data_IF_068565951463
#
_entry.id   IF_068565951463
#
_cell.length_a   1.000
_cell.length_b   1.000
_cell.length_c   1.000
_cell.angle_alpha   90.00
_cell.angle_beta   90.00
_cell.angle_gamma   90.00
#
_symmetry.space_group_name_H-M   'P 1'
#
loop_
_entity.id
_entity.type
_entity.pdbx_description
1 polymer ?
#
# COMPACT_ATOMS: atom_id res chain seq x y z
N UNK A 1 -5.66 4.32 9.08
CA UNK A 1 -6.06 4.39 7.06
C UNK A 1 -7.30 3.40 7.04
N UNK A 2 -8.27 3.83 5.98
CA UNK A 2 -9.13 3.31 5.60
C UNK A 2 -9.34 2.92 4.33
N UNK A 3 -9.24 2.21 3.86
CA UNK A 3 -9.75 1.52 2.51
C UNK A 3 -11.06 1.20 2.44
N UNK A 4 -11.24 2.07 1.41
CA UNK A 4 -12.78 2.11 0.92
C UNK A 4 -13.13 1.79 -0.61
N UNK A 5 -14.38 1.95 -1.08
CA UNK A 5 -14.57 1.40 -2.26
C UNK A 5 -15.04 2.95 -2.87
N UNK A 6 -14.13 3.98 -3.60
CA UNK A 6 -14.38 5.37 -4.41
C UNK A 6 -15.10 5.73 -5.00
N UNK A 7 -16.87 5.10 -4.58
CA UNK A 7 -18.25 5.58 -5.09
C UNK A 7 -18.13 4.07 -5.93
N UNK A 8 -18.36 4.98 -7.63
CA UNK A 8 -18.58 3.38 -8.43
C UNK A 8 -17.28 3.22 -8.83
N UNK A 9 -16.42 3.47 -8.94
CA UNK A 9 -14.71 3.49 -8.72
C UNK A 9 -14.09 2.12 -8.55
N UNK A 10 -12.68 2.16 -8.36
CA UNK A 10 -11.87 0.63 -7.72
C UNK A 10 -11.93 1.32 -6.20
N UNK A 11 -11.16 0.92 -5.07
CA UNK A 11 -10.90 1.18 -3.71
C UNK A 11 -9.56 1.91 -3.78
N UNK A 12 -9.59 2.91 -2.72
CA UNK A 12 -8.45 3.96 -2.39
C UNK A 12 -8.12 4.14 -0.75
N UNK A 13 -6.86 4.74 -0.76
CA UNK A 13 -6.58 4.59 0.88
C UNK A 13 -6.64 5.96 0.94
N UNK A 14 -7.22 6.27 2.46
CA UNK A 14 -7.27 7.72 3.24
C UNK A 14 -7.22 7.68 4.64
N UNK A 15 -6.78 9.08 5.01
CA UNK A 15 -6.78 9.15 6.62
C UNK A 15 -8.07 8.74 6.90
N UNK A 16 -8.25 8.22 8.19
CA UNK A 16 -9.67 7.83 8.84
C UNK A 16 -9.93 9.44 9.74
N UNK A 17 -11.29 9.56 9.88
CA UNK A 17 -11.79 10.39 10.74
C UNK A 17 -12.80 9.71 11.27
N UNK A 18 -13.56 10.96 12.32
CA UNK A 18 -14.23 10.54 13.50
C UNK A 18 -15.13 10.21 12.37
N UNK A 19 -15.48 9.55 11.93
CA UNK A 19 -16.79 9.37 10.95
C UNK A 19 -16.68 7.69 10.48
N UNK A 20 -15.52 7.09 10.90
CA UNK A 20 -14.79 5.75 9.98
C UNK A 20 -15.43 5.02 11.70
N UNK A 21 -15.93 5.48 13.30
CA UNK A 21 -16.13 4.87 13.95
C UNK A 21 -17.88 4.18 14.25
N UNK A 22 -17.94 2.46 14.44
CA UNK A 22 -16.96 1.62 14.79
C UNK A 22 -16.88 1.54 12.63
N UNK A 23 -15.42 0.61 12.81
CA UNK A 23 -14.88 0.27 11.22
C UNK A 23 -15.85 -0.86 10.72
N UNK A 24 -15.91 -0.37 9.38
CA UNK A 24 -17.35 -0.94 8.38
C UNK A 24 -16.82 -2.86 8.18
N UNK A 25 -15.72 -3.13 8.63
CA UNK A 25 -15.07 -4.42 7.84
C UNK A 25 -15.52 -5.48 8.53
N UNK A 26 -15.77 -6.66 7.99
CA UNK A 26 -16.31 -7.60 8.94
C UNK A 26 -16.04 -8.53 10.56
N UNK A 27 -15.05 -8.11 10.59
CA UNK A 27 -14.29 -7.98 12.06
C UNK A 27 -15.07 -6.35 13.21
N UNK A 28 -15.87 -5.11 12.10
CA UNK A 28 -16.19 -4.81 13.36
C UNK A 28 -14.78 -3.39 14.05
N UNK A 29 -14.02 -3.83 13.69
CA UNK A 29 -12.45 -3.53 14.20
C UNK A 29 -11.67 -3.02 13.85
N UNK A 30 -10.66 -2.29 13.89
CA UNK A 30 -9.39 -2.04 13.57
C UNK A 30 -8.72 -3.27 13.58
N UNK A 31 -7.93 -3.28 11.78
CA UNK A 31 -6.98 -4.13 12.42
C UNK A 31 -5.62 -3.98 12.15
N UNK A 32 -4.91 -4.28 12.55
CA UNK A 32 -3.44 -4.83 12.74
C UNK A 32 -2.69 -5.83 11.71
N UNK A 33 -2.25 -5.91 10.75
CA UNK A 33 -1.90 -7.26 10.23
C UNK A 33 -0.34 -7.45 10.36
N UNK A 34 -0.12 -8.85 10.58
CA UNK A 34 0.88 -9.06 11.01
C UNK A 34 2.12 -8.20 9.86
N UNK A 35 3.11 -7.70 10.01
CA UNK A 35 4.12 -7.24 8.77
C UNK A 35 5.74 -7.86 8.58
N UNK A 36 5.80 -8.64 6.99
CA UNK A 36 6.67 -8.79 6.73
C UNK A 36 7.43 -7.90 5.92
N UNK A 37 8.58 -7.22 6.65
CA UNK A 37 9.57 -6.39 6.00
C UNK A 37 10.08 -7.15 4.46
N UNK A 38 10.81 -6.23 4.05
CA UNK A 38 11.31 -6.12 2.50
C UNK A 38 12.50 -7.62 2.58
N UNK A 39 13.00 -7.55 3.51
CA UNK A 39 14.51 -8.83 3.91
C UNK A 39 13.83 -9.96 5.03
N UNK A 40 12.43 -9.75 5.18
CA UNK A 40 11.94 -10.44 6.15
C UNK A 40 11.16 -11.50 5.31
N UNK A 41 11.17 -11.91 4.07
CA UNK A 41 10.26 -12.78 2.88
C UNK A 41 10.95 -14.41 3.07
N UNK A 42 10.53 -15.38 2.87
CA UNK A 42 11.01 -16.69 3.26
C UNK A 42 11.80 -16.76 1.53
N UNK A 43 12.61 -17.42 1.67
CA UNK A 43 13.22 -17.76 0.07
C UNK A 43 12.47 -17.95 -0.73
N UNK A 44 12.89 -17.33 -1.62
CA UNK A 44 11.82 -17.60 -3.01
C UNK A 44 10.49 -16.61 -3.49
N UNK A 45 10.00 -16.32 -2.00
CA UNK A 45 9.16 -16.12 -1.91
C UNK A 45 8.62 -14.74 -2.65
N UNK A 46 9.33 -13.68 -2.18
CA UNK A 46 9.15 -12.15 -2.72
C UNK A 46 9.80 -12.29 -4.41
N UNK A 47 10.41 -13.23 -4.80
CA UNK A 47 10.40 -13.08 -6.39
C UNK A 47 9.26 -13.72 -6.81
N UNK A 48 8.60 -14.92 -6.42
CA UNK A 48 7.23 -15.25 -6.53
C UNK A 48 6.16 -14.06 -6.71
N UNK A 49 6.30 -13.34 -5.50
CA UNK A 49 4.96 -12.11 -5.41
C UNK A 49 5.50 -11.13 -6.54
N UNK A 50 6.70 -10.69 -6.73
CA UNK A 50 6.88 -9.59 -7.46
C UNK A 50 6.58 -10.32 -8.68
N UNK A 51 6.98 -11.41 -9.36
CA UNK A 51 6.41 -11.74 -10.99
C UNK A 51 5.05 -12.46 -11.06
N UNK A 52 4.38 -12.25 -9.75
CA UNK A 52 2.86 -12.53 -9.88
C UNK A 52 2.20 -11.24 -11.29
N UNK A 53 1.14 -11.92 -12.18
CA UNK A 53 0.23 -11.21 -12.98
C UNK A 53 -0.97 -10.39 -12.04
N UNK A 54 -1.18 -9.47 -11.17
CA UNK A 54 -1.78 -8.58 -10.61
C UNK A 54 -3.08 -8.09 -11.11
N UNK A 55 -3.04 -8.73 -12.97
CA UNK A 55 -4.12 -8.24 -13.86
C UNK A 55 -4.35 -6.41 -13.89
N UNK A 56 -5.32 -5.55 -13.43
CA UNK A 56 -5.60 -4.52 -13.55
C UNK A 56 -4.70 -3.53 -12.13
N UNK A 57 -4.36 -4.36 -11.13
CA UNK A 57 -3.54 -3.84 -9.98
C UNK A 57 -2.09 -3.72 -10.43
N UNK A 58 -1.40 -2.66 -9.47
CA UNK A 58 -0.08 -2.81 -9.57
C UNK A 58 1.00 -3.32 -8.29
N UNK A 59 1.66 -4.17 -8.47
CA UNK A 59 2.55 -4.04 -7.37
C UNK A 59 3.70 -2.99 -7.26
N UNK A 60 3.28 -2.14 -5.84
CA UNK A 60 4.26 -0.90 -6.04
C UNK A 60 5.45 -0.47 -5.41
N UNK A 61 6.04 -2.00 -5.02
CA UNK A 61 7.27 -2.57 -3.95
C UNK A 61 7.99 -3.18 -4.82
N UNK A 62 7.46 -3.04 -6.37
CA UNK A 62 8.20 -3.86 -7.20
C UNK A 62 9.76 -2.74 -7.55
N UNK A 63 11.00 -3.25 -8.01
CA UNK A 63 12.34 -2.62 -8.10
C UNK A 63 12.09 -1.55 -9.16
N UNK A 64 11.61 -1.56 -10.36
CA UNK A 64 11.36 -0.56 -11.04
C UNK A 64 10.33 0.60 -11.12
N UNK A 65 9.95 0.61 -9.96
CA UNK A 65 8.78 1.29 -9.50
C UNK A 65 8.43 1.85 -8.64
N UNK A 66 9.33 1.43 -7.30
CA UNK A 66 9.79 1.92 -6.36
C UNK A 66 9.64 3.46 -5.86
N UNK A 67 11.28 3.97 -7.17
CA UNK A 67 11.62 5.23 -7.03
C UNK A 67 10.71 6.04 -7.40
N UNK A 68 9.91 5.82 -8.93
CA UNK A 68 8.76 6.68 -8.92
C UNK A 68 7.53 6.92 -8.54
N UNK A 69 7.02 5.68 -7.17
CA UNK A 69 6.11 5.82 -6.13
C UNK A 69 6.10 6.95 -5.42
N UNK A 70 7.83 6.68 -4.57
CA UNK A 70 8.13 7.16 -3.94
C UNK A 70 8.36 9.17 -4.12
N UNK A 71 8.70 9.33 -5.36
CA UNK A 71 8.69 10.62 -6.41
C UNK A 71 7.26 11.27 -5.60
N UNK A 72 6.15 10.65 -6.71
CA UNK A 72 4.80 10.89 -6.21
C UNK A 72 4.20 11.08 -4.67
N UNK A 73 4.63 10.36 -4.21
CA UNK A 73 4.56 10.27 -2.70
C UNK A 73 4.95 11.29 -1.54
N UNK A 74 6.20 12.03 -2.11
CA UNK A 74 6.90 12.83 -1.65
C UNK A 74 6.18 14.30 -1.51
N UNK A 75 5.79 14.76 0.09
CA UNK A 75 5.19 15.69 0.14
C UNK A 75 6.08 16.98 0.00
N UNK A 76 5.16 17.64 -0.32
CA UNK A 76 6.40 19.21 -0.62
C UNK A 76 7.19 19.45 0.32
N UNK A 77 8.64 20.21 0.39
CA UNK A 77 9.21 20.58 1.35
C UNK A 77 10.22 19.42 2.40
N UNK A 78 9.74 18.34 1.73
CA UNK A 78 10.95 17.38 2.45
C UNK A 78 11.90 17.27 1.67
N UNK A 79 13.44 17.24 2.42
CA UNK A 79 14.29 17.25 1.63
C UNK A 79 14.82 15.76 1.73
N UNK A 80 14.43 14.79 0.22
CA UNK A 80 14.35 13.64 -0.07
C UNK A 80 14.51 13.54 -1.37
N UNK A 81 15.92 12.39 -1.59
CA UNK A 81 16.08 12.41 -3.41
C UNK A 81 15.96 10.79 -3.82
N UNK A 82 14.76 10.60 -3.89
CA UNK A 82 13.99 8.75 -4.12
C UNK A 82 15.31 8.15 -5.20
N UNK A 83 15.77 9.22 -6.38
CA UNK A 83 16.68 8.46 -7.19
C UNK A 83 18.08 8.36 -6.73
N UNK A 84 18.84 9.25 -5.91
CA UNK A 84 20.28 9.07 -5.49
C UNK A 84 20.43 10.87 -5.94
#
# INVERSE_FOLDING_TARGET
IVYHKDGASTHCFRKATAKDEPPENHLGTWHYAPLVGWNGYPAGLRDKLLAADFGKATIGIREDRFTGHLEKALPQGVPFNPAG
#
